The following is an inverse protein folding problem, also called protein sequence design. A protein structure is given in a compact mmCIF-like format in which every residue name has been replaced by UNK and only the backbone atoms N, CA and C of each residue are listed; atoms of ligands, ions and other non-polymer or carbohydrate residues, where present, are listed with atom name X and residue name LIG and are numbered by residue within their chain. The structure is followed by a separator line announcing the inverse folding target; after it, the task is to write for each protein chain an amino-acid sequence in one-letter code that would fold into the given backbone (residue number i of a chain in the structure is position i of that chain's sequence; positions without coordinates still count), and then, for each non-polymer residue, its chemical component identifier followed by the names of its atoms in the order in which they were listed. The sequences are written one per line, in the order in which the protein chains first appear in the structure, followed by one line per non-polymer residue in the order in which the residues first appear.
data_IF_683811424756
#
_entry.id   IF_683811424756
#
_cell.length_a   1.000
_cell.length_b   1.000
_cell.length_c   1.000
_cell.angle_alpha   90.00
_cell.angle_beta   90.00
_cell.angle_gamma   90.00
#
_symmetry.space_group_name_H-M   'P 1'
#
loop_
_entity.id
_entity.type
_entity.pdbx_description
1 polymer ?
#
# COMPACT_ATOMS: atom_id res chain seq x y z
N UNK A 1 -16.03 -2.36 11.45
CA UNK A 1 -15.06 -1.74 12.66
C UNK A 1 -14.03 -1.35 11.60
N UNK A 2 -14.25 0.06 11.42
CA UNK A 2 -13.64 0.83 10.38
C UNK A 2 -11.45 0.87 10.69
N UNK A 3 -10.84 0.73 9.57
CA UNK A 3 -9.73 0.07 9.55
C UNK A 3 -8.77 1.09 10.70
N UNK A 4 -9.47 2.54 10.92
CA UNK A 4 -8.84 3.33 11.49
C UNK A 4 -8.61 2.21 13.67
N UNK A 5 -9.62 1.37 13.66
CA UNK A 5 -9.59 1.09 15.11
C UNK A 5 -9.03 -0.23 14.81
N UNK A 6 -8.60 -1.00 13.71
CA UNK A 6 -7.91 -2.24 13.62
C UNK A 6 -6.34 -1.74 13.42
N UNK A 7 -6.00 -0.69 13.12
CA UNK A 7 -4.40 -0.17 13.13
C UNK A 7 -4.30 0.33 14.68
N UNK A 8 -5.49 0.93 15.56
CA UNK A 8 -5.45 1.39 16.63
C UNK A 8 -5.39 -0.09 17.65
N UNK A 9 -5.71 -1.03 17.40
CA UNK A 9 -5.91 -2.14 18.17
C UNK A 9 -4.72 -3.14 18.47
N UNK A 10 -3.60 -2.76 17.00
CA UNK A 10 -2.39 -3.56 16.86
C UNK A 10 -1.57 -2.89 18.18
N UNK A 11 -1.71 -1.61 18.26
CA UNK A 11 -1.05 -0.95 19.25
C UNK A 11 -1.20 -1.59 20.92
N UNK A 12 -2.15 -1.85 20.98
CA UNK A 12 -2.49 -2.22 22.68
C UNK A 12 -2.43 -3.89 22.72
N UNK A 13 -1.88 -4.67 22.17
CA UNK A 13 -1.20 -6.21 22.37
C UNK A 13 0.29 -6.26 22.34
N UNK A 14 0.97 -5.18 22.44
CA UNK A 14 2.11 -5.18 22.44
C UNK A 14 2.69 -5.50 23.56
N UNK A 15 3.06 -6.92 23.81
CA UNK A 15 3.17 -7.67 24.74
C UNK A 15 3.33 -7.40 26.49
N UNK A 16 3.12 -8.28 27.33
CA UNK A 16 3.03 -7.88 28.92
C UNK A 16 4.21 -8.16 29.50
N UNK A 17 5.26 -8.37 29.01
CA UNK A 17 6.75 -7.86 29.37
C UNK A 17 7.63 -6.79 30.08
N UNK A 18 6.95 -5.93 30.15
CA UNK A 18 6.84 -4.51 30.71
C UNK A 18 5.64 -3.55 31.61
N UNK A 19 5.41 -4.60 32.23
CA UNK A 19 4.48 -4.43 33.71
C UNK A 19 5.60 -5.12 34.71
N UNK A 20 6.56 -5.05 34.57
CA UNK A 20 7.48 -5.58 36.04
C UNK A 20 8.53 -4.28 36.18
N UNK A 21 8.28 -3.22 35.64
CA UNK A 21 9.41 -2.12 36.02
C UNK A 21 8.82 -0.54 35.68
N UNK A 22 7.43 -0.54 36.68
CA UNK A 22 6.67 0.71 36.80
C UNK A 22 6.67 0.68 38.01
N UNK A 23 7.55 0.53 39.15
CA UNK A 23 7.79 0.81 40.56
C UNK A 23 9.30 1.56 40.64
N UNK A 24 9.30 2.78 41.29
CA UNK A 24 10.66 3.27 41.43
C UNK A 24 10.98 4.20 40.01
N UNK A 25 10.49 5.27 40.19
CA UNK A 25 10.96 6.64 39.28
C UNK A 25 9.45 7.59 39.62
N UNK A 26 8.76 7.60 40.49
CA UNK A 26 8.06 8.78 40.97
C UNK A 26 8.63 9.61 41.80
N UNK A 27 9.57 10.69 41.63
CA UNK A 27 9.76 11.53 42.23
C UNK A 27 10.88 12.82 41.66
N UNK A 28 11.00 14.23 41.25
CA UNK A 28 12.38 14.86 41.01
C UNK A 28 11.87 14.98 39.56
N UNK A 29 11.83 15.69 38.63
CA UNK A 29 12.10 16.66 38.01
C UNK A 29 10.63 17.52 37.25
N UNK A 30 10.26 18.15 38.38
CA UNK A 30 9.38 19.32 37.70
C UNK A 30 10.53 20.33 37.17
N UNK A 31 10.13 21.40 36.18
CA UNK A 31 10.39 22.49 35.66
C UNK A 31 11.64 22.10 34.49
N UNK A 32 11.30 22.10 33.71
CA UNK A 32 11.22 22.91 31.97
C UNK A 32 10.16 22.72 31.06
N UNK A 33 9.32 23.93 30.74
CA UNK A 33 8.46 23.99 29.68
C UNK A 33 9.39 24.01 28.40
N UNK A 34 8.92 23.33 27.46
CA UNK A 34 9.36 23.54 25.76
C UNK A 34 8.18 22.65 25.31
N UNK A 35 6.97 22.77 24.60
CA UNK A 35 6.82 22.58 23.37
C UNK A 35 6.03 21.27 23.65
N UNK A 36 4.79 20.54 23.63
CA UNK A 36 4.27 19.43 23.24
C UNK A 36 5.13 18.18 23.83
N UNK A 37 4.98 17.59 24.75
CA UNK A 37 5.64 16.36 25.63
C UNK A 37 4.46 15.39 25.47
N UNK A 38 3.56 15.12 24.42
CA UNK A 38 2.70 14.09 24.17
C UNK A 38 3.22 13.16 23.32
N UNK A 39 3.80 13.39 22.23
CA UNK A 39 4.51 13.07 21.01
C UNK A 39 5.80 12.23 21.07
N UNK A 40 6.19 12.05 22.60
CA UNK A 40 7.95 10.99 22.78
C UNK A 40 7.50 9.70 23.11
N UNK A 41 6.21 9.41 23.61
CA UNK A 41 6.14 7.72 24.12
C UNK A 41 4.91 7.38 22.98
N UNK A 42 4.66 8.10 22.28
CA UNK A 42 3.67 7.66 20.94
C UNK A 42 4.52 7.06 19.83
N UNK A 43 5.65 7.44 20.03
CA UNK A 43 6.43 7.22 18.70
C UNK A 43 7.36 5.89 19.12
N UNK A 44 6.84 5.61 20.01
CA UNK A 44 7.96 4.23 20.08
C UNK A 44 6.74 3.06 19.87
N UNK A 45 5.51 3.29 19.09
CA UNK A 45 4.69 2.68 18.63
C UNK A 45 5.12 2.83 16.99
N UNK A 46 6.08 2.74 16.45
CA UNK A 46 6.46 3.00 15.23
C UNK A 46 6.36 2.09 14.52
N UNK A 47 4.96 1.56 14.12
CA UNK A 47 4.47 0.76 13.06
C UNK A 47 5.37 0.96 12.48
N UNK A 48 5.57 -0.36 11.63
CA UNK A 48 7.02 -0.48 10.55
C UNK A 48 6.12 -0.17 9.03
N UNK A 49 5.25 0.08 8.83
CA UNK A 49 4.23 0.28 7.79
C UNK A 49 3.90 1.65 7.67
N UNK A 50 4.72 2.67 8.02
CA UNK A 50 3.81 4.39 8.17
C UNK A 50 3.88 4.63 6.82
N UNK A 51 3.00 5.21 6.30
CA UNK A 51 2.64 5.48 4.96
C UNK A 51 2.24 7.46 5.46
N UNK A 52 2.42 8.03 4.12
CA UNK A 52 2.21 9.67 3.81
C UNK A 52 0.96 9.87 3.60
N UNK A 53 0.06 10.81 4.20
CA UNK A 53 -1.29 11.06 3.67
C UNK A 53 -1.22 11.32 1.98
N UNK A 54 -2.47 11.13 1.67
CA UNK A 54 -2.83 11.51 -0.48
C UNK A 54 -2.96 12.88 -0.04
N UNK A 55 -2.12 13.23 -1.57
CA UNK A 55 -2.12 14.93 -1.92
C UNK A 55 -2.89 14.99 -2.89
N UNK A 56 -4.03 15.63 -2.93
CA UNK A 56 -4.84 15.77 -4.34
C UNK A 56 -4.94 17.76 -4.24
N UNK A 57 -5.28 17.67 -5.54
CA UNK A 57 -5.70 18.90 -5.99
C UNK A 57 -6.69 19.00 -7.39
N UNK A 58 -7.40 19.90 -6.95
CA UNK A 58 -8.81 19.72 -7.98
C UNK A 58 -8.54 20.64 -8.96
N UNK A 59 -8.37 20.61 -10.72
CA UNK A 59 -8.21 21.23 -11.42
C UNK A 59 -9.59 20.94 -12.03
N UNK A 60 -9.84 22.36 -12.90
CA UNK A 60 -11.51 22.86 -13.82
C UNK A 60 -12.17 23.38 -12.54
N UNK A 61 -13.40 23.73 -13.56
CA UNK A 61 -15.02 24.28 -12.76
C UNK A 61 -16.06 24.17 -13.83
N UNK A 62 -16.73 23.82 -13.23
CA UNK A 62 -18.09 23.33 -13.80
C UNK A 62 -18.35 21.76 -14.68
N UNK A 63 -18.22 21.61 -15.16
CA UNK A 63 -18.62 20.15 -15.98
C UNK A 63 -17.21 19.35 -16.51
N UNK A 64 -16.06 20.33 -16.19
CA UNK A 64 -14.70 20.00 -16.45
C UNK A 64 -14.01 19.62 -14.97
N UNK A 65 -14.63 19.64 -13.91
CA UNK A 65 -13.65 19.58 -12.53
C UNK A 65 -13.09 17.75 -12.58
N UNK A 66 -12.00 17.99 -12.26
CA UNK A 66 -11.35 17.06 -12.29
C UNK A 66 -10.25 16.71 -10.83
N UNK A 67 -9.92 15.79 -10.42
CA UNK A 67 -8.92 15.46 -9.34
C UNK A 67 -8.07 14.90 -9.69
N UNK A 68 -6.82 15.63 -9.26
CA UNK A 68 -4.81 15.54 -9.77
C UNK A 68 -5.09 14.58 -7.83
N UNK A 69 -3.95 13.56 -8.54
CA UNK A 69 -3.31 12.89 -7.08
C UNK A 69 -2.11 13.42 -7.15
N UNK A 70 -1.16 13.82 -6.62
CA UNK A 70 -0.17 14.73 -6.49
C UNK A 70 0.98 13.62 -5.80
N UNK A 71 0.98 12.87 -5.15
CA UNK A 71 1.72 11.28 -4.43
C UNK A 71 1.80 10.46 -4.54
N UNK A 72 0.30 10.17 -5.24
CA UNK A 72 0.30 9.17 -5.84
C UNK A 72 1.40 7.58 -5.79
N UNK A 73 2.55 7.92 -6.17
CA UNK A 73 3.77 6.89 -6.63
C UNK A 73 4.32 7.19 -5.31
N UNK A 74 4.75 7.93 -4.48
CA UNK A 74 5.14 8.19 -3.00
C UNK A 74 4.22 7.13 -2.34
N UNK A 75 2.58 7.07 -2.53
CA UNK A 75 1.45 6.11 -1.47
C UNK A 75 2.15 4.65 -2.34
N UNK A 76 2.29 4.38 -3.59
CA UNK A 76 2.18 3.46 -4.26
C UNK A 76 3.70 2.38 -3.83
N UNK A 77 4.81 3.14 -3.39
CA UNK A 77 5.85 2.94 -3.13
C UNK A 77 6.10 2.20 -1.84
N UNK A 78 5.16 2.72 -0.42
CA UNK A 78 4.87 2.48 0.67
C UNK A 78 4.65 0.95 0.70
N UNK A 79 3.61 0.88 -0.03
CA UNK A 79 2.68 -0.41 -0.09
C UNK A 79 3.21 -1.45 -1.18
N UNK A 80 4.25 -1.19 -2.08
CA UNK A 80 4.86 -1.90 -2.94
C UNK A 80 4.19 -2.17 -4.13
N UNK A 81 3.09 -1.72 -4.99
CA UNK A 81 2.36 -1.69 -5.57
C UNK A 81 2.51 -0.73 -6.68
N UNK A 82 1.71 -0.98 -7.69
CA UNK A 82 2.09 -0.44 -9.14
C UNK A 82 1.12 0.58 -8.74
N UNK A 83 1.71 1.91 -9.34
CA UNK A 83 0.25 3.30 -9.14
C UNK A 83 -1.02 3.05 -9.71
N UNK A 84 -1.19 1.87 -11.05
CA UNK A 84 -1.99 2.26 -11.93
C UNK A 84 -3.19 1.19 -11.00
N UNK A 85 -2.47 0.21 -10.51
CA UNK A 85 -3.62 -0.57 -9.73
C UNK A 85 -4.09 0.49 -8.45
N UNK A 86 -3.47 1.32 -8.07
CA UNK A 86 -4.59 1.78 -6.85
C UNK A 86 -5.40 3.21 -7.34
N UNK A 87 -5.19 3.39 -8.50
CA UNK A 87 -5.71 4.66 -9.06
C UNK A 87 -6.86 3.63 -10.31
N UNK A 88 -6.74 2.86 -10.31
CA UNK A 88 -7.76 1.55 -11.00
C UNK A 88 -9.12 1.82 -10.26
N UNK A 89 -8.12 1.35 -8.80
CA UNK A 89 -9.26 1.31 -7.69
C UNK A 89 -9.95 2.08 -7.22
N UNK A 90 -9.51 3.40 -7.34
CA UNK A 90 -10.43 4.33 -6.91
C UNK A 90 -10.96 4.61 -7.95
N UNK A 91 -10.70 4.06 -8.98
CA UNK A 91 -12.23 4.44 -10.04
C UNK A 91 -13.22 3.50 -10.67
N UNK A 92 -12.89 2.57 -9.47
CA UNK A 92 -14.35 1.65 -9.27
C UNK A 92 -15.06 2.14 -7.98
N UNK A 93 -14.10 2.38 -7.00
CA UNK A 93 -15.10 2.36 -5.32
C UNK A 93 -15.84 3.96 -6.04
N UNK A 94 -15.33 5.26 -6.21
CA UNK A 94 -15.59 6.35 -6.65
C UNK A 94 -16.83 6.21 -7.92
N UNK A 95 -16.87 5.18 -8.79
CA UNK A 95 -17.34 5.16 -10.11
C UNK A 95 -16.98 5.64 -11.15
N UNK A 96 -15.78 6.43 -10.97
CA UNK A 96 -15.46 7.67 -11.45
C UNK A 96 -14.26 7.15 -12.88
N UNK A 97 -14.39 7.64 -13.95
CA UNK A 97 -13.02 7.26 -14.93
C UNK A 97 -12.04 7.88 -14.39
N UNK A 98 -10.75 7.48 -15.09
CA UNK A 98 -9.32 7.46 -14.36
C UNK A 98 -8.43 7.61 -15.76
N UNK A 99 -7.45 8.41 -15.54
CA UNK A 99 -6.53 8.58 -16.63
C UNK A 99 -5.02 8.93 -15.91
N UNK A 100 -4.24 7.62 -16.28
CA UNK A 100 -2.83 8.06 -15.79
C UNK A 100 -1.73 7.74 -16.80
N UNK A 101 -1.07 9.18 -16.66
CA UNK A 101 0.06 9.15 -17.41
C UNK A 101 1.03 8.61 -16.69
N UNK A 102 1.77 7.60 -17.11
CA UNK A 102 2.92 6.82 -16.58
C UNK A 102 3.79 8.12 -16.88
N UNK A 103 4.14 8.21 -18.25
CA UNK A 103 5.71 8.94 -17.91
C UNK A 103 5.49 10.60 -17.49
N UNK A 104 4.53 11.24 -17.28
CA UNK A 104 4.41 12.57 -16.69
C UNK A 104 4.26 12.41 -14.91
N UNK A 105 4.31 10.82 -14.74
CA UNK A 105 3.70 10.59 -12.93
C UNK A 105 2.29 11.35 -12.75
N UNK A 106 1.48 11.60 -13.45
CA UNK A 106 0.10 12.38 -13.47
C UNK A 106 -1.22 11.58 -13.64
N UNK A 107 -1.42 11.55 -12.33
CA UNK A 107 -2.98 10.56 -11.98
C UNK A 107 -4.04 11.58 -11.85
N UNK A 108 -5.36 11.16 -12.84
CA UNK A 108 -6.58 12.17 -13.06
C UNK A 108 -7.44 10.92 -12.58
N UNK A 109 -8.40 11.42 -11.45
CA UNK A 109 -9.51 10.99 -11.62
C UNK A 109 -10.87 11.92 -12.06
N UNK A 110 -11.80 11.56 -12.50
CA UNK A 110 -12.77 12.53 -13.09
C UNK A 110 -13.61 12.70 -11.88
N UNK A 111 -14.24 14.61 -11.76
CA UNK A 111 -14.90 14.58 -10.75
C UNK A 111 -14.04 15.09 -9.75
N UNK A 112 -14.85 15.96 -8.94
CA UNK A 112 -14.94 16.38 -7.42
C UNK A 112 -14.94 15.34 -6.50
N UNK A 113 -13.28 15.04 -5.87
CA UNK A 113 -13.36 13.60 -4.48
C UNK A 113 -12.52 14.96 -3.80
N UNK A 114 -13.09 14.60 -2.31
CA UNK A 114 -12.19 15.38 -0.90
C UNK A 114 -10.91 14.77 -0.52
N UNK A 115 -10.42 14.80 0.07
CA UNK A 115 -9.25 14.35 0.39
C UNK A 115 -9.09 12.73 1.27
N UNK A 116 -10.47 13.23 2.01
CA UNK A 116 -11.29 12.28 3.32
C UNK A 116 -11.14 11.12 2.57
N UNK A 117 -12.37 11.02 1.84
CA UNK A 117 -13.27 10.20 0.47
C UNK A 117 -12.01 9.02 -0.01
N UNK A 118 -11.04 10.18 -1.12
CA UNK A 118 -9.62 8.99 -1.63
C UNK A 118 -9.17 8.31 -0.45
N UNK A 119 -9.06 8.95 0.78
CA UNK A 119 -7.76 8.22 1.44
C UNK A 119 -8.48 6.73 2.67
N UNK A 120 -9.91 7.03 2.83
CA UNK A 120 -10.90 6.15 2.91
C UNK A 120 -11.15 4.94 2.06
N UNK A 121 -11.04 4.88 0.45
CA UNK A 121 -10.82 4.26 -0.17
C UNK A 121 -9.42 3.03 -0.55
N UNK A 122 -8.45 4.33 -0.14
CA UNK A 122 -7.03 3.76 -0.35
C UNK A 122 -6.68 2.91 1.01
N UNK A 123 -7.89 2.89 2.46
CA UNK A 123 -7.44 1.77 3.04
C UNK A 123 -8.18 0.64 2.77
N UNK A 124 -9.27 0.99 1.80
CA UNK A 124 -10.52 -0.44 1.35
C UNK A 124 -9.45 -1.39 0.54
N UNK A 125 -8.57 -0.25 -0.07
CA UNK A 125 -7.65 -1.09 -1.22
C UNK A 125 -6.23 -2.30 -0.24
N UNK A 126 -6.01 -1.18 0.88
CA UNK A 126 -5.26 -2.23 1.87
C UNK A 126 -5.49 -3.13 2.27
N UNK A 127 -6.97 -3.48 3.01
CA UNK A 127 -7.31 -4.50 3.56
C UNK A 127 -8.19 -5.32 2.27
N UNK A 128 -8.21 -5.50 1.06
CA UNK A 128 -8.58 -6.49 0.21
C UNK A 128 -7.47 -6.77 -0.61
N UNK A 129 -6.77 -5.94 -0.65
CA UNK A 129 -5.67 -6.20 -2.07
C UNK A 129 -4.42 -6.47 -1.40
N UNK A 130 -4.02 -4.95 -0.51
CA UNK A 130 -2.57 -5.62 0.36
C UNK A 130 -2.26 -6.62 1.77
N UNK A 131 -3.01 -6.61 2.20
CA UNK A 131 -3.18 -7.35 3.62
C UNK A 131 -3.41 -8.82 3.42
N UNK A 132 -2.82 -9.78 3.95
CA UNK A 132 -2.96 -10.80 3.91
C UNK A 132 -3.95 -11.71 5.03
N UNK A 133 -5.06 -12.24 3.93
CA UNK A 133 -6.14 -12.91 4.87
C UNK A 133 -5.64 -13.67 5.77
N UNK A 134 -4.65 -14.28 6.28
CA UNK A 134 -4.19 -15.43 7.11
C UNK A 134 -3.65 -14.86 8.54
N UNK A 135 -2.37 -13.80 8.04
CA UNK A 135 -1.29 -13.17 8.79
C UNK A 135 -1.32 -11.57 9.08
N UNK A 136 -2.67 -11.27 8.07
CA UNK A 136 -2.58 -9.39 8.31
C UNK A 136 -1.05 -8.54 7.78
N UNK A 137 -0.42 -9.64 7.47
CA UNK A 137 0.84 -9.06 6.67
C UNK A 137 0.81 -8.18 5.47
N UNK A 138 1.23 -6.56 5.44
CA UNK A 138 1.06 -6.02 4.47
C UNK A 138 2.09 -6.65 3.60
N UNK A 139 3.07 -7.64 3.00
CA UNK A 139 4.46 -7.86 2.73
C UNK A 139 3.69 -9.19 1.86
N UNK A 140 2.78 -8.88 0.65
CA UNK A 140 2.13 -9.93 -0.11
C UNK A 140 2.93 -9.44 -1.33
N UNK A 141 2.99 -10.10 -2.42
CA UNK A 141 3.20 -10.23 -3.86
C UNK A 141 1.80 -10.97 -4.65
N UNK A 142 2.29 -10.47 -6.01
CA UNK A 142 1.44 -11.42 -7.07
C UNK A 142 1.67 -12.01 -7.82
N UNK A 143 0.65 -13.36 -7.92
CA UNK A 143 2.19 -14.22 -8.95
C UNK A 143 0.89 -15.03 -9.86
N UNK A 144 0.79 -15.30 -11.01
CA UNK A 144 -0.38 -15.50 -12.19
C UNK A 144 0.09 -17.48 -12.33
N UNK A 145 -1.13 -17.91 -11.74
CA UNK A 145 -0.89 -19.35 -11.84
C UNK A 145 -1.25 -19.98 -13.19
N UNK A 146 -2.36 -19.51 -13.94
CA UNK A 146 -2.90 -19.69 -14.93
C UNK A 146 -3.00 -18.50 -15.54
N UNK A 147 -3.41 -18.58 -17.15
CA UNK A 147 -3.79 -17.14 -17.63
C UNK A 147 -4.97 -16.43 -17.14
N UNK A 148 -5.48 -17.07 -16.79
CA UNK A 148 -6.69 -16.38 -16.47
C UNK A 148 -7.06 -16.17 -14.37
N UNK A 149 -5.88 -16.71 -13.42
CA UNK A 149 -6.27 -16.35 -12.43
C UNK A 149 -4.85 -15.88 -11.76
N UNK A 150 -5.17 -14.72 -10.85
CA UNK A 150 -3.93 -14.20 -10.35
C UNK A 150 -4.18 -14.73 -8.68
N UNK A 151 -2.86 -15.16 -8.07
CA UNK A 151 -2.54 -15.23 -6.79
C UNK A 151 -1.96 -14.83 -6.24
N UNK A 152 -2.24 -14.13 -4.69
CA UNK A 152 -1.82 -13.68 -3.41
C UNK A 152 -0.49 -14.29 -2.70
N UNK A 153 0.42 -14.25 -2.65
CA UNK A 153 0.96 -14.57 -1.57
C UNK A 153 2.05 -14.34 -0.86
N UNK A 154 2.01 -14.18 0.61
CA UNK A 154 2.46 -13.87 1.23
C UNK A 154 3.96 -14.64 1.35
N UNK A 155 5.02 -12.83 1.95
CA UNK A 155 5.94 -13.95 2.06
C UNK A 155 6.16 -14.57 3.59
N UNK A 156 5.75 -13.74 4.92
CA UNK A 156 5.39 -14.34 6.40
C UNK A 156 5.15 -15.65 6.39
N UNK A 157 3.69 -15.98 5.50
CA UNK A 157 3.31 -17.55 6.11
C UNK A 157 3.19 -18.42 4.97
N UNK A 158 3.56 -17.56 3.76
CA UNK A 158 3.34 -19.00 2.41
C UNK A 158 1.72 -19.15 1.85
N UNK A 159 1.43 -18.28 2.61
CA UNK A 159 -0.55 -18.45 2.39
C UNK A 159 -0.40 -17.98 1.16
N UNK A 160 -1.49 -18.73 0.16
CA UNK A 160 -1.72 -18.40 -1.66
C UNK A 160 -3.24 -18.18 -1.53
N UNK A 161 -3.67 -17.30 -1.72
CA UNK A 161 -4.69 -16.47 -1.42
C UNK A 161 -5.28 -16.35 -3.30
N UNK A 162 -6.77 -16.78 -3.97
CA UNK A 162 -7.22 -16.12 -5.17
C UNK A 162 -7.38 -14.73 -5.29
N UNK A 163 -7.30 -13.71 -5.73
CA UNK A 163 -7.47 -12.61 -6.38
C UNK A 163 -9.13 -12.76 -6.97
N UNK A 164 -9.95 -11.84 -6.51
CA UNK A 164 -11.17 -12.10 -7.47
C UNK A 164 -11.33 -10.50 -8.16
N UNK A 165 -12.15 -10.54 -9.19
CA UNK A 165 -12.69 -9.07 -9.26
C UNK A 165 -11.97 -8.30 -10.95
N UNK A 166 -12.75 -7.40 -10.59
CA UNK A 166 -11.97 -6.34 -11.45
C UNK A 166 -10.50 -6.24 -11.48
N UNK A 167 -9.67 -6.07 -10.41
CA UNK A 167 -8.80 -5.50 -10.08
C UNK A 167 -7.65 -6.99 -10.64
N UNK A 168 -7.81 -8.36 -10.97
CA UNK A 168 -7.10 -9.24 -10.97
C UNK A 168 -7.09 -9.22 -12.84
N UNK A 169 -7.68 -8.71 -13.42
CA UNK A 169 -7.35 -8.56 -14.64
C UNK A 169 -6.29 -7.19 -15.16
N UNK A 170 -6.39 -6.59 -14.56
CA UNK A 170 -5.31 -5.61 -14.64
C UNK A 170 -3.46 -6.00 -14.17
N UNK A 171 -3.40 -6.99 -13.32
CA UNK A 171 -2.58 -7.38 -12.12
C UNK A 171 -2.00 -9.11 -13.64
N UNK A 172 -2.60 -9.34 -13.94
CA UNK A 172 -2.53 -10.19 -15.30
C UNK A 172 -1.69 -9.72 -16.42
N UNK A 173 -2.27 -8.64 -16.81
CA UNK A 173 -1.75 -7.57 -17.58
C UNK A 173 -0.65 -7.00 -17.52
N UNK A 174 -0.48 -6.93 -16.12
CA UNK A 174 1.19 -6.24 -15.86
C UNK A 174 2.27 -7.34 -15.67
N UNK A 175 1.64 -8.75 -15.48
CA UNK A 175 2.67 -9.90 -15.12
C UNK A 175 2.30 -10.87 -16.66
N UNK A 176 1.94 -10.16 -17.64
CA UNK A 176 2.23 -10.70 -19.11
C UNK A 176 3.07 -10.16 -20.03
N UNK A 177 3.97 -9.18 -19.27
CA UNK A 177 4.90 -8.52 -20.11
C UNK A 177 4.68 -7.68 -21.04
N UNK A 178 3.11 -7.45 -21.39
CA UNK A 178 2.93 -6.15 -22.40
C UNK A 178 3.82 -4.94 -21.59
N UNK A 179 4.67 -4.51 -22.58
CA UNK A 179 5.48 -3.25 -22.30
C UNK A 179 4.50 -1.95 -21.54
N UNK A 180 4.16 -2.07 -20.20
CA UNK A 180 4.07 -0.37 -19.98
C UNK A 180 5.17 -0.04 -19.62
N UNK A 181 5.04 1.14 -20.46
CA UNK A 181 6.31 2.26 -20.07
C UNK A 181 6.21 2.45 -18.65
N UNK A 182 7.15 1.98 -17.75
CA UNK A 182 7.33 2.32 -16.33
C UNK A 182 7.55 1.16 -15.56
N UNK A 183 8.69 0.46 -15.56
CA UNK A 183 9.26 -0.41 -14.72
C UNK A 183 8.76 -0.07 -13.03
N UNK A 184 7.74 -1.07 -12.48
CA UNK A 184 8.22 -1.33 -11.14
C UNK A 184 8.61 -2.42 -10.80
N UNK A 185 10.23 -3.24 -11.91
CA UNK A 185 10.57 -4.35 -11.32
C UNK A 185 11.70 -3.95 -11.34
N UNK A 186 12.24 -3.80 -9.69
CA UNK A 186 13.60 -4.34 -9.16
C UNK A 186 13.39 -4.36 -7.63
N UNK A 187 13.42 -5.51 -7.49
CA UNK A 187 13.77 -6.38 -6.14
C UNK A 187 13.75 -7.63 -6.78
N UNK A 188 14.90 -8.11 -7.59
CA UNK A 188 15.02 -9.62 -7.16
C UNK A 188 15.56 -10.47 -8.48
N UNK A 189 17.15 -10.83 -8.87
CA UNK A 189 18.16 -11.65 -9.04
C UNK A 189 17.62 -12.05 -10.67
N UNK A 190 18.32 -11.34 -11.61
CA UNK A 190 19.34 -12.63 -12.50
C UNK A 190 19.76 -13.76 -11.78
N UNK A 191 18.94 -14.99 -11.93
CA UNK A 191 20.09 -16.11 -11.59
C UNK A 191 20.15 -16.72 -13.35
N UNK A 192 21.67 -16.03 -13.57
CA UNK A 192 22.73 -16.73 -14.28
C UNK A 192 22.73 -17.59 -14.18
N UNK A 193 22.35 -19.12 -14.52
CA UNK A 193 23.02 -20.57 -14.62
C UNK A 193 22.59 -21.64 -15.40
N UNK A 194 23.75 -22.16 -15.95
CA UNK A 194 23.98 -23.25 -16.71
C UNK A 194 23.46 -23.07 -18.23
N UNK A 195 24.24 -23.11 -18.72
CA UNK A 195 25.17 -24.06 -20.11
C UNK A 195 24.43 -25.01 -19.93
N UNK A 196 23.53 -24.88 -21.21
CA UNK A 196 23.08 -26.20 -22.14
C UNK A 196 24.14 -26.50 -23.11
N UNK A 197 25.37 -27.13 -22.69
CA UNK A 197 26.25 -28.57 -23.68
C UNK A 197 25.51 -29.37 -24.01
N UNK A 198 24.82 -29.59 -25.32
CA UNK A 198 24.96 -30.22 -25.94
C UNK A 198 25.17 -30.53 -27.01
N UNK A 199 26.97 -31.07 -26.97
CA UNK A 199 27.30 -31.77 -28.21
C UNK A 199 26.21 -32.87 -28.88
N UNK A 200 26.04 -32.76 -29.51
CA UNK A 200 25.57 -34.41 -30.65
C UNK A 200 26.57 -34.11 -32.03
N UNK A 201 27.06 -35.04 -31.91
CA UNK A 201 27.66 -35.95 -33.11
C UNK A 201 26.49 -35.97 -34.34
#
# INVERSE_FOLDING_TARGET
MSLRSVYEAACRDASPFLLRLHRIRSATEAATQTLSSASALDTACRAPYTMEEIKLKIEGRGNGIKTVLLNLPSVSYSLKRSPDHILKFLGYGLGSQTKGDKNAMRYIVNGSHSVEEVQDHIYDFIDEYVMCRHCNNPETFYTAKCKKSVQRECYACGHRSRVEGKMANLVLRDLDGTPVAGHYHSLGGSIDDTSVDNSIE
#
